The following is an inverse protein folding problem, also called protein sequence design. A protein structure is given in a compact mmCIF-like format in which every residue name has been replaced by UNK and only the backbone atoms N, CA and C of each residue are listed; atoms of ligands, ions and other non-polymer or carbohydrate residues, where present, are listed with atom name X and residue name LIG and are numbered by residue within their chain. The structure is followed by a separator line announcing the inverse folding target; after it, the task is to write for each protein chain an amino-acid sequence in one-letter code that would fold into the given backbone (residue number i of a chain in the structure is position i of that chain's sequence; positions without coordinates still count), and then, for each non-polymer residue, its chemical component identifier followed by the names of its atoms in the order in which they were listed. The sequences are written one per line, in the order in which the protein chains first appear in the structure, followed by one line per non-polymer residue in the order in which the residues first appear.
data_IF_033380482506
#
_entry.id   IF_033380482506
#
_cell.length_a   1.000
_cell.length_b   1.000
_cell.length_c   1.000
_cell.angle_alpha   90.00
_cell.angle_beta   90.00
_cell.angle_gamma   90.00
#
_symmetry.space_group_name_H-M   'P 1'
#
loop_
_entity.id
_entity.type
_entity.pdbx_description
1 polymer ?
#
# COMPACT_ATOMS: atom_id res chain seq x y z
N UNK A 1 7.28 -9.59 24.86
CA UNK A 1 6.20 -8.79 24.03
C UNK A 1 6.49 -7.08 23.67
N UNK A 2 7.89 -6.68 23.70
CA UNK A 2 8.05 -5.60 23.88
C UNK A 2 8.07 -5.07 21.99
N UNK A 3 8.31 -6.26 20.93
CA UNK A 3 8.70 -5.83 19.74
C UNK A 3 7.83 -5.23 18.87
N UNK A 4 6.72 -5.94 19.22
CA UNK A 4 4.79 -5.98 18.39
C UNK A 4 4.54 -4.29 18.77
N UNK A 5 4.70 -3.67 20.07
CA UNK A 5 4.23 -2.64 20.42
C UNK A 5 4.71 -1.57 19.66
N UNK A 6 6.12 -1.62 19.51
CA UNK A 6 7.30 -0.46 18.58
C UNK A 6 6.72 -0.92 16.93
N UNK A 7 6.55 -1.86 16.73
CA UNK A 7 5.68 -2.02 14.91
C UNK A 7 4.39 -1.35 14.87
N UNK A 8 3.48 -1.22 15.20
CA UNK A 8 2.45 -0.98 15.51
C UNK A 8 2.78 1.10 15.44
N UNK A 9 3.24 2.07 16.31
CA UNK A 9 3.93 2.98 16.03
C UNK A 9 4.61 3.13 15.22
N UNK A 10 5.70 2.25 14.47
CA UNK A 10 6.05 2.36 13.23
C UNK A 10 5.64 2.51 11.84
N UNK A 11 4.45 1.65 11.87
CA UNK A 11 3.46 1.26 10.93
C UNK A 11 2.60 2.84 11.03
N UNK A 12 2.67 2.88 11.67
CA UNK A 12 1.72 4.36 12.01
C UNK A 12 2.05 5.48 11.66
N UNK A 13 3.01 5.48 11.51
CA UNK A 13 4.47 6.85 11.02
C UNK A 13 4.16 6.51 9.99
N UNK A 14 4.48 5.32 9.42
CA UNK A 14 4.55 4.92 8.04
C UNK A 14 3.33 5.41 7.15
N UNK A 15 2.43 5.17 7.67
CA UNK A 15 1.16 5.72 7.36
C UNK A 15 0.79 6.76 7.19
N UNK A 16 1.24 7.70 7.85
CA UNK A 16 0.84 8.94 8.28
C UNK A 16 2.09 9.83 7.18
N UNK A 17 2.85 9.42 6.66
CA UNK A 17 3.40 9.73 5.40
C UNK A 17 3.33 9.12 4.34
N UNK A 18 2.61 7.99 4.13
CA UNK A 18 1.39 8.17 2.78
C UNK A 18 0.71 8.59 2.83
N UNK A 19 -0.35 9.25 3.81
CA UNK A 19 -1.50 9.75 3.70
C UNK A 19 -1.24 11.48 3.09
N UNK A 20 -0.06 12.07 3.57
CA UNK A 20 0.52 13.02 3.51
C UNK A 20 0.64 13.38 2.04
N UNK A 21 2.00 12.26 1.30
CA UNK A 21 2.00 12.34 0.11
C UNK A 21 0.82 12.10 -1.14
N UNK A 22 -0.11 10.49 -0.89
CA UNK A 22 -1.43 10.68 -1.53
C UNK A 22 -1.76 12.14 -1.40
N UNK A 23 -2.34 12.73 -0.25
CA UNK A 23 -3.45 14.01 -0.30
C UNK A 23 -2.37 15.07 -1.21
N UNK A 24 -1.30 15.39 -1.29
CA UNK A 24 -0.36 16.03 -2.17
C UNK A 24 -0.62 15.73 -3.58
N UNK A 25 -0.51 14.36 -4.04
CA UNK A 25 -0.38 14.29 -5.40
C UNK A 25 -1.41 14.50 -6.19
N UNK A 26 -1.01 14.73 -6.93
CA UNK A 26 -2.52 15.69 -8.06
C UNK A 26 -1.78 15.66 -10.02
N UNK A 27 -2.99 15.12 -10.62
CA UNK A 27 -2.58 14.42 -12.03
C UNK A 27 -1.76 15.67 -12.42
N UNK A 28 -0.70 15.48 -13.39
CA UNK A 28 0.24 16.81 -14.20
C UNK A 28 1.03 17.12 -13.35
N UNK A 29 1.07 17.11 -12.00
CA UNK A 29 1.96 18.15 -10.76
C UNK A 29 3.57 17.84 -11.43
N UNK A 30 4.31 18.26 -11.05
CA UNK A 30 5.31 18.37 -11.84
C UNK A 30 6.35 17.60 -10.27
N UNK A 31 5.92 17.57 -8.95
CA UNK A 31 6.50 16.53 -8.39
C UNK A 31 6.14 15.49 -8.04
N UNK A 32 4.99 14.91 -9.13
CA UNK A 32 4.22 13.75 -9.20
C UNK A 32 5.37 12.65 -9.06
N UNK A 33 6.01 12.31 -9.78
CA UNK A 33 7.58 11.54 -9.77
C UNK A 33 7.81 11.51 -8.40
N UNK A 34 8.54 12.25 -8.34
CA UNK A 34 9.41 12.41 -6.64
C UNK A 34 8.12 12.00 -5.68
N UNK A 35 6.94 12.24 -5.37
CA UNK A 35 6.12 12.06 -4.99
C UNK A 35 5.58 10.30 -4.60
N UNK A 36 5.33 10.05 -5.98
CA UNK A 36 5.05 8.10 -6.62
C UNK A 36 6.41 7.79 -5.80
N UNK A 37 7.90 8.13 -6.01
CA UNK A 37 9.04 7.66 -5.40
C UNK A 37 9.20 7.78 -3.79
N UNK A 38 9.04 8.51 -3.39
CA UNK A 38 8.86 8.61 -1.62
C UNK A 38 7.12 7.25 -1.35
N UNK A 39 6.68 7.52 -2.12
CA UNK A 39 5.01 6.44 -1.47
C UNK A 39 6.02 4.91 -1.62
N UNK A 40 6.64 5.13 -3.26
CA UNK A 40 7.15 3.43 -3.11
C UNK A 40 7.72 3.15 -2.26
N UNK A 41 8.68 3.77 -1.57
CA UNK A 41 9.86 3.18 -0.11
C UNK A 41 9.37 2.81 0.91
N UNK A 42 8.23 3.56 1.48
CA UNK A 42 7.43 3.80 1.96
C UNK A 42 6.66 2.45 1.92
N UNK A 43 6.06 1.95 1.20
CA UNK A 43 5.35 1.08 1.26
C UNK A 43 6.48 -0.33 0.93
N UNK A 44 7.20 -0.19 0.29
CA UNK A 44 8.62 -1.32 0.48
C UNK A 44 9.31 -1.64 1.85
N UNK A 45 8.84 -0.28 2.81
CA UNK A 45 9.47 -0.42 4.12
C UNK A 45 8.14 -1.31 4.67
N UNK A 46 7.25 -0.93 4.77
CA UNK A 46 5.78 -1.59 5.45
C UNK A 46 5.98 -3.03 4.99
N UNK A 47 5.74 -3.08 3.55
CA UNK A 47 6.26 -4.78 2.75
C UNK A 47 7.03 -5.76 3.61
N UNK A 48 8.16 -4.90 3.98
CA UNK A 48 9.56 -5.55 4.78
C UNK A 48 9.22 -5.83 6.24
N UNK A 49 8.30 -5.21 6.82
CA UNK A 49 7.78 -5.52 8.43
C UNK A 49 6.93 -5.78 8.73
N UNK A 50 5.86 -6.04 7.87
CA UNK A 50 4.71 -6.95 8.13
C UNK A 50 4.75 -8.07 8.19
N UNK A 51 5.69 -9.01 7.68
CA UNK A 51 5.88 -10.66 7.87
C UNK A 51 6.88 -10.90 9.19
N UNK A 52 7.56 -9.84 9.56
CA UNK A 52 8.04 -10.34 10.52
C UNK A 52 7.38 -9.92 12.12
N UNK A 53 6.41 -9.07 11.61
CA UNK A 53 5.42 -8.99 13.06
C UNK A 53 4.15 -9.65 12.94
N UNK A 54 4.06 -10.16 11.96
CA UNK A 54 2.90 -10.98 12.04
C UNK A 54 1.46 -10.68 11.19
N UNK A 55 1.90 -9.54 10.35
CA UNK A 55 1.15 -8.87 9.73
C UNK A 55 1.04 -9.14 8.28
N UNK A 56 0.85 -10.25 7.99
CA UNK A 56 0.83 -10.34 6.47
C UNK A 56 0.13 -10.17 5.38
N UNK A 57 -1.48 -9.58 5.47
CA UNK A 57 -1.81 -8.45 4.85
C UNK A 57 -0.86 -7.38 4.93
N UNK A 58 -0.36 -6.56 5.64
CA UNK A 58 0.52 -5.13 5.37
C UNK A 58 1.83 -5.57 3.82
N UNK A 59 2.37 -7.08 4.58
CA UNK A 59 3.02 -7.08 3.13
C UNK A 59 1.98 -7.73 1.97
N UNK A 60 1.34 -8.13 1.61
CA UNK A 60 0.43 -8.45 0.59
C UNK A 60 0.19 -7.19 -0.32
N UNK A 61 -0.53 -5.86 0.59
CA UNK A 61 -0.75 -4.53 0.35
C UNK A 61 0.32 -3.39 -0.13
N UNK A 62 1.03 -4.13 0.89
CA UNK A 62 2.52 -3.05 0.56
C UNK A 62 3.30 -3.74 -0.55
N UNK A 63 3.46 -4.92 -0.99
CA UNK A 63 3.76 -5.78 -2.27
C UNK A 63 2.99 -4.86 -3.60
N UNK A 64 1.48 -5.11 -3.19
CA UNK A 64 0.69 -4.78 -4.45
C UNK A 64 0.57 -3.38 -4.66
N UNK A 65 0.85 -2.64 -4.04
CA UNK A 65 1.22 -0.89 -3.75
C UNK A 65 2.43 -0.95 -5.24
N UNK A 66 3.97 -1.44 -4.21
CA UNK A 66 4.96 -1.61 -4.89
C UNK A 66 4.96 -2.11 -6.49
N UNK A 67 4.25 -3.26 -6.73
CA UNK A 67 3.97 -3.24 -8.32
C UNK A 67 3.18 -2.63 -9.11
N UNK A 68 1.84 -1.75 -8.32
CA UNK A 68 1.31 -1.01 -9.07
C UNK A 68 1.76 0.06 -9.66
N UNK A 69 3.13 1.01 -9.02
CA UNK A 69 3.78 1.88 -9.01
C UNK A 69 4.84 1.99 -9.92
N UNK A 70 5.08 0.40 -9.67
CA UNK A 70 6.47 -0.37 -10.84
C UNK A 70 5.61 -0.21 -12.22
N UNK A 71 4.42 -0.61 -12.59
CA UNK A 71 3.86 -1.21 -13.61
C UNK A 71 3.31 0.03 -13.94
N UNK A 72 3.23 1.75 -13.10
CA UNK A 72 2.78 2.48 -14.03
C UNK A 72 3.57 3.00 -15.50
N UNK A 73 2.78 3.71 -16.02
CA UNK A 73 3.47 4.43 -17.61
C UNK A 73 2.86 5.70 -18.09
N UNK A 74 3.48 6.02 -18.16
CA UNK A 74 2.96 7.78 -18.59
C UNK A 74 3.02 8.76 -17.36
N UNK A 75 2.17 10.00 -17.80
CA UNK A 75 1.93 10.86 -16.73
C UNK A 75 0.70 10.12 -15.53
N UNK A 76 0.76 10.24 -14.59
CA UNK A 76 -0.12 10.15 -13.47
C UNK A 76 -1.95 10.64 -13.85
N UNK A 77 -2.31 10.24 -13.53
CA UNK A 77 -3.86 10.31 -13.63
C UNK A 77 -4.73 10.19 -12.57
N UNK A 78 -5.67 10.39 -12.35
CA UNK A 78 -7.13 9.97 -11.23
C UNK A 78 -7.05 8.77 -10.55
N UNK A 79 -6.98 8.22 -11.58
CA UNK A 79 -7.43 7.00 -11.36
C UNK A 79 -6.15 6.19 -10.87
N UNK A 80 -5.37 6.39 -11.48
CA UNK A 80 -3.66 5.79 -10.35
C UNK A 80 -3.56 6.24 -9.16
N UNK A 81 -3.99 7.50 -8.81
CA UNK A 81 -4.19 7.95 -7.37
C UNK A 81 -4.98 7.30 -6.65
N UNK A 82 -6.15 7.71 -7.14
CA UNK A 82 -7.38 6.62 -6.57
C UNK A 82 -7.16 5.30 -6.58
N UNK A 83 -6.58 4.52 -6.90
CA UNK A 83 -5.64 3.05 -6.76
C UNK A 83 -4.81 2.94 -5.69
N UNK A 84 -3.72 3.80 -5.81
CA UNK A 84 -3.35 4.28 -4.64
C UNK A 84 -3.28 4.40 -3.49
N UNK A 85 -4.33 4.94 -3.56
CA UNK A 85 -5.22 5.76 -2.05
C UNK A 85 -6.43 4.49 -1.20
N UNK A 86 -6.42 3.61 -2.81
CA UNK A 86 -7.01 1.99 -2.29
C UNK A 86 -6.54 1.14 -1.22
N UNK A 87 -5.27 1.12 -1.66
CA UNK A 87 -4.10 0.73 -1.29
C UNK A 87 -3.86 1.07 0.31
N UNK A 88 -3.70 2.93 0.26
CA UNK A 88 -3.28 2.76 1.85
C UNK A 88 -4.44 2.56 2.72
N UNK A 89 -5.74 3.05 2.15
CA UNK A 89 -6.69 2.33 2.93
C UNK A 89 -6.94 1.35 3.30
N UNK A 90 -6.52 -0.04 2.78
CA UNK A 90 -6.50 -1.34 3.20
C UNK A 90 -5.54 -1.65 4.15
N UNK A 91 -4.48 -0.98 4.42
CA UNK A 91 -3.40 -1.24 5.19
C UNK A 91 -3.70 -0.21 6.02
N UNK A 92 -4.22 0.90 6.60
CA UNK A 92 -5.18 1.55 7.26
C UNK A 92 -5.97 0.72 8.25
N UNK A 93 -7.15 0.35 7.33
CA UNK A 93 -7.83 -0.59 8.16
C UNK A 93 -7.42 -2.17 8.85
N UNK A 94 -6.04 -2.43 7.93
CA UNK A 94 -5.45 -3.61 8.60
C UNK A 94 -5.00 -3.29 9.92
N UNK A 95 -4.36 -2.55 10.32
CA UNK A 95 -3.65 -1.87 10.99
C UNK A 95 -4.87 -1.60 12.60
N UNK A 96 -6.06 -0.60 11.82
CA UNK A 96 -7.13 -0.59 12.43
C UNK A 96 -7.34 -1.21 13.26
N UNK A 97 -7.96 -2.74 12.65
CA UNK A 97 -8.52 -3.97 12.73
C UNK A 97 -7.95 -4.83 13.67
N UNK A 98 -6.33 -4.76 14.18
CA UNK A 98 -5.62 -5.00 13.93
C UNK A 98 -5.36 -6.70 13.15
N UNK A 99 -5.86 -6.64 12.15
CA UNK A 99 -6.00 -8.28 11.58
C UNK A 99 -4.28 -8.31 11.53
N UNK A 100 -3.86 -9.55 12.32
CA UNK A 100 -3.04 -10.24 12.33
C UNK A 100 -3.03 -11.49 11.29
N UNK A 101 -2.04 -12.12 11.05
CA UNK A 101 -1.70 -13.11 10.25
C UNK A 101 -2.49 -13.04 8.39
N UNK A 102 -3.49 -13.92 8.54
CA UNK A 102 -4.30 -13.30 7.27
C UNK A 102 -5.88 -12.42 7.38
N UNK A 103 -5.99 -12.24 9.02
CA UNK A 103 -7.29 -11.47 8.96
C UNK A 103 -8.60 -12.15 9.06
N UNK A 104 -8.44 -13.18 8.84
CA UNK A 104 -9.59 -14.21 9.08
C UNK A 104 -10.50 -13.72 7.54
N UNK A 105 -12.04 -13.52 7.73
CA UNK A 105 -12.75 -13.22 6.53
C UNK A 105 -12.55 -11.58 6.49
N UNK A 106 -12.17 -11.02 7.52
CA UNK A 106 -11.89 -9.50 7.07
C UNK A 106 -10.91 -9.76 6.48
N UNK A 107 -9.97 -10.12 6.60
CA UNK A 107 -8.50 -9.63 5.81
C UNK A 107 -9.06 -10.22 4.45
N UNK A 108 -9.50 -11.18 3.86
CA UNK A 108 -9.96 -11.87 3.24
C UNK A 108 -10.74 -10.38 2.21
N UNK A 109 -12.19 -9.52 3.18
CA UNK A 109 -12.46 -8.69 2.37
C UNK A 109 -11.66 -7.37 1.82
N UNK A 110 -10.58 -7.38 2.25
CA UNK A 110 -9.60 -6.51 2.13
C UNK A 110 -9.14 -6.30 0.92
N UNK A 111 -8.66 -7.90 0.89
CA UNK A 111 -7.78 -7.76 -0.17
C UNK A 111 -8.90 -7.93 -1.07
N UNK A 112 -10.06 -8.44 -1.20
CA UNK A 112 -10.88 -8.66 -2.40
C UNK A 112 -11.50 -7.38 -3.11
N UNK A 113 -11.37 -6.43 -1.91
CA UNK A 113 -11.45 -5.30 -2.56
C UNK A 113 -10.81 -4.37 -2.92
N UNK A 114 -9.31 -5.12 -3.19
CA UNK A 114 -8.49 -4.31 -4.02
C UNK A 114 -8.14 -5.19 -5.72
N UNK A 115 -9.29 -5.53 -6.13
CA UNK A 115 -9.36 -6.52 -7.20
C UNK A 115 -9.07 -5.51 -8.22
N UNK A 116 -9.22 -4.23 -8.02
CA UNK A 116 -9.14 -3.06 -9.19
C UNK A 116 -7.61 -3.12 -9.21
N UNK A 117 -6.73 -2.80 -8.32
CA UNK A 117 -5.40 -2.92 -8.22
C UNK A 117 -4.47 -3.68 -8.74
N UNK A 118 -5.08 -5.40 -8.34
CA UNK A 118 -4.40 -6.48 -9.34
C UNK A 118 -4.49 -6.48 -10.63
N UNK A 119 -5.90 -6.58 -11.16
CA UNK A 119 -6.31 -6.34 -12.36
C UNK A 119 -5.30 -5.76 -13.02
N UNK A 120 -5.15 -4.43 -12.64
CA UNK A 120 -4.09 -3.13 -13.40
C UNK A 120 -2.70 -3.96 -13.32
N UNK A 121 -2.36 -4.24 -12.28
CA UNK A 121 -0.77 -4.88 -12.25
C UNK A 121 -0.58 -6.09 -13.02
N UNK A 122 -1.72 -6.86 -13.42
CA UNK A 122 -1.93 -8.20 -14.16
C UNK A 122 -2.04 -7.52 -15.49
N UNK A 123 -2.72 -6.73 -15.69
CA UNK A 123 -2.59 -5.99 -17.12
C UNK A 123 -1.35 -5.41 -17.72
N UNK A 124 -0.57 -4.92 -16.89
CA UNK A 124 0.39 -4.14 -17.35
C UNK A 124 2.21 -5.06 -16.97
N UNK A 125 2.27 -6.00 -16.38
CA UNK A 125 2.67 -6.86 -16.33
C UNK A 125 1.85 -8.17 -16.77
N UNK A 126 2.56 -8.62 -18.17
CA UNK A 126 2.05 -9.51 -18.28
C UNK A 126 2.28 -10.85 -17.89
N UNK A 127 1.71 -11.91 -17.27
CA UNK A 127 2.08 -13.54 -16.99
C UNK A 127 3.11 -13.87 -17.04
N UNK A 128 3.64 -13.92 -15.82
CA UNK A 128 4.85 -15.26 -15.80
C UNK A 128 4.40 -16.37 -14.78
#
# INVERSE_FOLDING_TARGET
EKMTENYLDWVEADLKKLETELAALKPGAAEGDERVDRIYRTSHDIKGQGGSFGYQLMTEVGALMCRYIENLKGPLNQEDIDLMKLCYKSMRAVITGRLSGDGGDAGRMVIDGLGKVAQKVKAAGGDD
#
